data_IF_392253700858
#
_entry.id   IF_392253700858
#
_cell.length_a   1.000
_cell.length_b   1.000
_cell.length_c   1.000
_cell.angle_alpha   90.00
_cell.angle_beta   90.00
_cell.angle_gamma   90.00
#
_symmetry.space_group_name_H-M   'P 1'
#
loop_
_entity.id
_entity.type
_entity.pdbx_description
1 polymer ?
#
# COMPACT_ATOMS: atom_id res chain seq x y z
N UNK A 1 -1.58 -27.64 -1.56
CA UNK A 1 -1.23 -26.04 -0.55
C UNK A 1 -0.98 -25.01 -1.16
N UNK A 2 -1.37 -23.92 -1.36
CA UNK A 2 -1.62 -22.73 -2.21
C UNK A 2 -0.53 -21.85 -1.90
N UNK A 3 0.64 -21.98 -1.98
CA UNK A 3 1.37 -20.33 -1.23
C UNK A 3 0.48 -19.32 -1.44
N UNK A 4 -0.17 -18.51 -0.57
CA UNK A 4 -0.39 -17.54 -0.82
C UNK A 4 0.46 -16.31 -0.63
N UNK A 5 0.92 -15.84 -2.30
CA UNK A 5 2.04 -15.13 -2.56
C UNK A 5 1.70 -13.43 -2.41
N UNK A 6 1.52 -13.24 -1.22
CA UNK A 6 1.12 -11.86 -1.24
C UNK A 6 2.05 -11.09 -1.48
N UNK A 7 2.02 -9.39 -1.68
CA UNK A 7 2.42 -9.11 -2.75
C UNK A 7 3.16 -8.01 -1.81
N UNK A 8 2.49 -7.78 -0.35
CA UNK A 8 2.99 -6.97 0.74
C UNK A 8 4.43 -7.04 1.01
N UNK A 9 5.42 -6.47 0.26
CA UNK A 9 6.87 -6.56 0.88
C UNK A 9 7.36 -5.72 2.61
N UNK A 10 6.62 -4.73 2.70
CA UNK A 10 6.84 -4.06 4.25
C UNK A 10 5.77 -3.58 4.77
N UNK A 11 5.44 -3.78 5.60
CA UNK A 11 4.52 -2.84 6.91
C UNK A 11 5.04 -1.99 8.09
N UNK A 12 4.54 -1.32 8.18
CA UNK A 12 4.84 0.25 9.43
C UNK A 12 3.78 0.72 9.95
N UNK A 13 3.56 0.26 11.07
CA UNK A 13 2.32 1.03 12.02
C UNK A 13 3.08 1.71 13.20
N UNK A 14 2.72 3.24 12.79
CA UNK A 14 3.30 4.29 14.13
C UNK A 14 1.77 4.50 14.61
N UNK A 15 2.25 4.73 16.01
CA UNK A 15 0.98 4.48 16.75
C UNK A 15 1.03 5.84 17.66
N UNK A 16 -0.22 6.43 18.00
CA UNK A 16 -0.59 7.22 18.65
C UNK A 16 0.27 7.69 20.30
N UNK A 17 -0.30 8.71 20.52
CA UNK A 17 0.29 8.90 22.38
C UNK A 17 -0.35 7.79 23.08
N UNK A 18 -1.48 6.89 23.07
CA UNK A 18 -2.06 5.92 24.09
C UNK A 18 -1.39 4.86 23.47
N UNK A 19 -0.75 4.51 22.28
CA UNK A 19 -0.26 3.07 21.89
C UNK A 19 -1.11 2.33 21.09
N UNK A 20 -2.21 3.37 20.60
CA UNK A 20 -3.24 2.57 19.55
C UNK A 20 -2.24 3.14 17.63
N UNK A 21 -2.63 1.80 17.30
CA UNK A 21 -2.16 2.03 15.76
C UNK A 21 -3.14 3.40 15.14
N UNK A 22 -1.89 4.53 14.64
CA UNK A 22 -2.72 5.52 14.26
C UNK A 22 -2.51 5.84 12.67
N UNK A 23 -1.58 5.08 11.94
CA UNK A 23 -0.94 4.97 10.78
C UNK A 23 -0.62 3.56 10.25
N UNK A 24 -0.93 3.74 9.12
CA UNK A 24 -0.06 2.49 8.32
C UNK A 24 0.26 2.61 7.20
N UNK A 25 1.63 2.10 6.97
CA UNK A 25 2.45 2.36 5.82
C UNK A 25 2.75 1.06 4.87
N UNK A 26 2.50 0.94 4.19
CA UNK A 26 2.14 -0.64 2.96
C UNK A 26 3.23 -0.44 2.03
N UNK A 27 4.24 -1.05 1.43
CA UNK A 27 5.29 -0.76 0.21
C UNK A 27 4.83 -2.26 -0.51
N UNK A 28 4.15 -2.17 -1.88
CA UNK A 28 3.96 -3.32 -2.92
C UNK A 28 4.67 -4.26 -3.87
N UNK A 29 4.94 -5.41 -4.07
CA UNK A 29 5.38 -5.66 -5.31
C UNK A 29 4.25 -5.67 -6.34
N UNK A 30 3.46 -4.68 -6.60
CA UNK A 30 2.66 -4.25 -7.66
C UNK A 30 3.06 -3.56 -8.62
N UNK A 31 2.74 -4.18 -9.69
CA UNK A 31 3.29 -3.63 -10.92
C UNK A 31 2.02 -1.76 -11.41
N UNK A 32 1.29 -1.77 -10.01
CA UNK A 32 0.82 -0.45 -10.51
C UNK A 32 0.69 0.23 -9.27
N UNK A 33 0.32 -0.19 -7.71
CA UNK A 33 0.87 0.38 -6.87
C UNK A 33 2.41 0.52 -6.52
N UNK A 34 2.93 1.50 -5.85
CA UNK A 34 3.93 2.14 -4.98
C UNK A 34 3.95 0.99 -3.38
N UNK A 35 3.16 2.90 -3.31
CA UNK A 35 2.80 2.17 -1.58
C UNK A 35 1.28 2.90 -0.84
N UNK A 36 1.25 2.32 0.22
CA UNK A 36 -0.17 3.23 0.67
C UNK A 36 0.25 3.99 2.04
N UNK A 37 -0.60 4.82 2.60
CA UNK A 37 -0.60 5.20 3.91
C UNK A 37 -2.00 5.36 4.21
N UNK A 38 -2.24 4.95 5.00
CA UNK A 38 -3.53 4.67 5.85
C UNK A 38 -3.63 5.42 7.06
N UNK A 39 -4.66 6.59 7.35
CA UNK A 39 -5.05 7.54 8.45
C UNK A 39 -6.08 6.64 9.20
N UNK A 40 -5.87 6.06 10.05
CA UNK A 40 -6.57 5.23 10.83
C UNK A 40 -7.88 5.50 11.24
N UNK A 41 -8.09 6.94 12.18
CA UNK A 41 -8.63 7.85 12.87
C UNK A 41 -9.60 8.21 11.66
N UNK A 42 -8.77 9.03 11.12
CA UNK A 42 -9.66 9.89 9.77
C UNK A 42 -10.58 9.49 8.38
N UNK A 43 -9.93 7.57 8.64
CA UNK A 43 -10.76 6.86 7.56
C UNK A 43 -10.08 7.21 6.26
N UNK A 44 -8.79 7.65 6.11
CA UNK A 44 -8.14 8.15 4.98
C UNK A 44 -7.30 7.77 4.54
N UNK A 45 -7.63 6.93 3.27
CA UNK A 45 -6.39 6.23 2.45
C UNK A 45 -5.68 7.54 1.58
N UNK A 46 -4.25 7.16 1.58
CA UNK A 46 -3.28 7.56 0.42
C UNK A 46 -2.96 6.44 -0.51
N UNK A 47 -2.99 6.55 -1.62
CA UNK A 47 -2.46 5.27 -2.84
C UNK A 47 -1.34 5.92 -3.78
N UNK A 48 -0.53 5.69 -3.77
CA UNK A 48 0.58 5.84 -4.13
C UNK A 48 0.89 5.42 -5.92
N UNK A 49 0.49 5.48 -6.70
CA UNK A 49 0.59 5.23 -8.18
C UNK A 49 1.86 4.94 -8.37
N UNK A 50 2.86 3.66 -9.19
CA UNK A 50 4.02 3.60 -10.07
C UNK A 50 4.10 4.65 -10.75
N UNK A 51 3.42 5.76 -11.66
CA UNK A 51 3.39 6.69 -12.05
C UNK A 51 3.75 7.87 -11.33
N UNK A 52 4.03 7.94 -9.99
CA UNK A 52 4.39 8.89 -9.18
C UNK A 52 2.71 9.93 -8.71
N UNK A 53 1.91 9.70 -9.49
CA UNK A 53 0.20 10.54 -8.89
C UNK A 53 0.02 9.76 -7.82
N UNK A 54 -0.55 10.57 -6.67
CA UNK A 54 -0.67 10.45 -5.27
C UNK A 54 -2.41 10.59 -5.17
N UNK A 55 -3.17 9.60 -4.84
CA UNK A 55 -4.81 10.00 -4.39
C UNK A 55 -5.30 9.79 -3.14
N UNK A 56 -6.48 10.50 -2.66
CA UNK A 56 -6.60 10.02 -1.18
C UNK A 56 -8.01 9.26 -1.59
N UNK A 57 -9.20 8.58 -0.41
CA UNK A 57 -9.58 8.33 -0.46
C UNK A 57 -10.14 8.27 0.91
N UNK A 58 -11.47 9.01 0.67
CA UNK A 58 -12.23 8.90 2.41
C UNK A 58 -13.10 8.02 2.81
N UNK A 59 -13.18 7.78 3.96
CA UNK A 59 -14.44 6.96 4.15
C UNK A 59 -14.00 5.57 4.01
N UNK A 60 -12.45 5.44 4.15
CA UNK A 60 -12.20 3.81 3.51
C UNK A 60 -12.26 3.37 5.56
N UNK A 61 -12.87 2.14 5.76
CA UNK A 61 -13.24 1.54 6.91
C UNK A 61 -11.87 0.98 7.22
N UNK A 62 -11.33 0.37 8.16
CA UNK A 62 -10.11 -0.55 8.46
C UNK A 62 -10.66 -2.02 7.45
N UNK A 63 -11.77 -2.53 7.33
CA UNK A 63 -12.01 -3.72 6.30
C UNK A 63 -11.30 -3.63 5.06
N UNK A 64 -12.02 -2.15 4.36
CA UNK A 64 -11.59 -1.95 3.39
C UNK A 64 -10.42 -1.49 2.89
N UNK A 65 -9.33 -1.05 4.10
CA UNK A 65 -7.97 -1.05 3.75
C UNK A 65 -7.64 -2.34 4.08
N UNK A 66 -7.88 -3.62 5.30
CA UNK A 66 -6.97 -4.63 5.42
C UNK A 66 -7.08 -5.68 4.03
N UNK A 67 -8.35 -5.20 3.18
CA UNK A 67 -8.34 -5.96 1.84
C UNK A 67 -8.00 -6.13 1.25
N UNK A 68 -7.34 -4.32 0.91
CA UNK A 68 -6.26 -3.69 -0.11
C UNK A 68 -5.17 -3.92 0.38
N UNK A 69 -4.86 -4.36 1.72
CA UNK A 69 -3.45 -4.49 1.72
C UNK A 69 -2.94 -6.46 1.77
N UNK A 70 -4.36 -6.80 1.96
CA UNK A 70 -4.04 -8.19 2.02
C UNK A 70 -4.22 -8.83 0.72
N UNK A 71 -4.54 -7.73 -0.38
CA UNK A 71 -5.09 -8.44 -2.00
C UNK A 71 -3.79 -9.14 -2.43
N UNK A 72 -4.09 -10.08 -3.32
CA UNK A 72 -3.04 -11.06 -4.42
C UNK A 72 -2.54 -9.91 -5.14
N UNK A 73 -3.47 -8.73 -5.57
CA UNK A 73 -3.31 -8.04 -6.40
C UNK A 73 -3.79 -6.56 -5.52
N UNK A 74 -2.95 -5.63 -5.59
CA UNK A 74 -3.46 -4.20 -4.90
C UNK A 74 -4.09 -3.51 -5.98
N UNK A 75 -3.33 -3.66 -7.46
CA UNK A 75 -3.85 -2.42 -8.53
C UNK A 75 -5.53 -3.11 -9.07
N UNK A 76 -5.57 -4.57 -8.69
CA UNK A 76 -6.52 -5.09 -9.28
C UNK A 76 -8.11 -5.11 -7.97
N UNK A 77 -7.58 -4.94 -6.73
CA UNK A 77 -8.22 -4.58 -5.61
C UNK A 77 -8.75 -3.14 -5.70
N UNK A 78 -7.37 -2.24 -6.08
CA UNK A 78 -8.04 -1.18 -5.98
C UNK A 78 -8.84 -0.27 -7.25
N UNK A 79 -9.23 -1.44 -7.86
CA UNK A 79 -10.22 -1.14 -9.47
C UNK A 79 -11.08 -1.62 -9.32
N UNK A 80 -11.21 -2.67 -8.39
CA UNK A 80 -12.68 -3.05 -8.05
C UNK A 80 -13.09 -2.44 -7.19
N UNK A 81 -12.71 -2.26 -6.46
CA UNK A 81 -13.31 -1.67 -5.07
C UNK A 81 -13.35 -0.22 -4.35
N UNK A 82 -12.18 0.31 -5.03
CA UNK A 82 -12.11 1.79 -4.52
C UNK A 82 -12.17 2.75 -6.06
N UNK A 83 -11.85 2.69 -7.31
CA UNK A 83 -11.72 3.90 -8.19
C UNK A 83 -12.48 4.28 -8.56
N UNK A 84 -14.02 3.33 -9.00
CA UNK A 84 -15.42 4.12 -9.24
C UNK A 84 -16.32 3.88 -8.27
N UNK A 85 -15.79 3.74 -7.37
CA UNK A 85 -16.95 2.99 -6.23
C UNK A 85 -17.60 4.62 -5.97
N UNK A 86 -18.61 4.83 -5.37
CA UNK A 86 -19.14 6.51 -4.56
C UNK A 86 -19.05 6.20 -3.29
N UNK A 87 -18.81 4.93 -2.53
CA UNK A 87 -18.66 4.76 -1.07
C UNK A 87 -17.98 5.54 -0.64
N UNK A 88 -16.36 5.67 -1.45
CA UNK A 88 -15.03 6.27 -1.27
C UNK A 88 -14.71 6.83 -2.20
N UNK A 89 -15.30 8.43 -1.93
CA UNK A 89 -14.73 9.95 -2.49
C UNK A 89 -13.53 9.78 -2.61
N UNK A 90 -12.95 9.95 -4.06
CA UNK A 90 -11.38 10.31 -4.08
C UNK A 90 -10.75 12.12 -4.73
N UNK A 91 -10.07 12.35 -4.18
CA UNK A 91 -9.00 13.59 -4.46
C UNK A 91 -7.83 13.21 -5.04
N UNK A 92 -7.22 14.05 -6.12
CA UNK A 92 -6.17 13.81 -6.76
C UNK A 92 -5.04 14.83 -5.86
N UNK A 93 -4.35 14.34 -5.36
CA UNK A 93 -3.18 15.26 -4.42
C UNK A 93 -2.23 15.65 -5.10
N UNK A 94 -0.99 15.29 -5.06
CA UNK A 94 -0.31 15.92 -5.42
C UNK A 94 0.86 14.51 -6.62
N UNK A 95 1.83 15.09 -7.05
CA UNK A 95 2.70 14.49 -8.11
C UNK A 95 3.83 14.22 -7.44
N UNK A 96 4.28 12.68 -6.93
CA UNK A 96 5.76 12.51 -5.83
C UNK A 96 7.02 12.82 -7.11
N UNK A 97 8.29 13.43 -6.58
CA UNK A 97 9.25 13.71 -7.34
C UNK A 97 9.96 12.61 -7.46
N UNK A 98 10.54 12.84 -8.62
CA UNK A 98 11.50 11.09 -9.16
C UNK A 98 12.12 10.35 -8.43
N UNK A 99 13.01 11.63 -7.64
CA UNK A 99 13.73 10.68 -6.48
C UNK A 99 12.87 10.03 -5.79
N UNK A 100 11.71 10.24 -5.28
CA UNK A 100 11.09 9.75 -4.04
C UNK A 100 10.32 8.40 -4.51
N UNK A 101 10.09 8.67 -6.00
CA UNK A 101 9.61 7.51 -6.70
C UNK A 101 11.02 6.59 -6.65
N UNK A 102 11.98 6.85 -7.32
CA UNK A 102 13.32 6.35 -7.11
C UNK A 102 13.62 5.70 -5.66
N UNK A 103 13.67 6.28 -4.61
CA UNK A 103 13.64 5.50 -2.95
C UNK A 103 12.95 4.27 -2.94
N UNK A 104 11.70 4.65 -2.91
CA UNK A 104 11.01 3.48 -3.13
C UNK A 104 10.73 1.98 -3.72
N UNK A 105 11.48 2.57 -5.27
CA UNK A 105 11.63 1.21 -6.13
C UNK A 105 12.80 0.49 -5.45
N UNK A 106 13.80 1.21 -4.93
CA UNK A 106 15.42 0.52 -4.19
C UNK A 106 14.76 0.09 -3.08
N UNK A 107 13.98 0.26 -2.17
CA UNK A 107 13.53 -0.51 -1.11
C UNK A 107 12.62 -2.14 -1.46
N UNK A 108 11.54 -1.78 -2.75
CA UNK A 108 10.90 -2.61 -3.42
C UNK A 108 12.03 -4.01 -3.71
N UNK A 109 13.39 -2.84 -4.52
CA UNK A 109 14.12 -4.36 -4.88
C UNK A 109 14.76 -5.20 -3.95
N UNK A 110 15.34 -4.13 -2.70
CA UNK A 110 16.22 -4.73 -1.56
C UNK A 110 15.27 -5.89 -1.06
N UNK A 111 13.74 -5.52 -0.74
CA UNK A 111 12.91 -6.19 0.00
C UNK A 111 12.77 -7.76 -0.85
N UNK A 112 12.53 -7.42 -2.14
CA UNK A 112 12.55 -8.79 -3.31
C UNK A 112 13.71 -9.90 -3.03
N UNK A 113 15.61 -9.10 -3.03
CA UNK A 113 16.26 -9.78 -2.67
C UNK A 113 16.25 -10.64 -1.56
N UNK A 114 16.17 -10.10 -0.65
CA UNK A 114 15.87 -10.62 0.77
C UNK A 114 14.55 -11.91 0.94
N UNK A 115 13.85 -11.65 0.46
CA UNK A 115 12.64 -12.51 0.01
C UNK A 115 13.18 -13.93 -0.72
N UNK A 116 14.07 -13.91 -1.63
CA UNK A 116 14.18 -14.67 -2.64
C UNK A 116 15.89 -15.56 -2.05
N UNK A 117 16.85 -14.96 -1.45
CA UNK A 117 17.76 -15.53 -0.46
C UNK A 117 17.38 -16.03 0.72
N UNK A 118 16.05 -15.62 1.38
CA UNK A 118 15.29 -16.71 2.21
C UNK A 118 14.69 -18.02 2.06
N UNK A 119 14.39 -17.85 0.40
CA UNK A 119 13.72 -18.90 -0.45
C UNK A 119 14.54 -20.03 -0.62
N UNK A 120 15.85 -20.11 -0.38
CA UNK A 120 16.67 -20.69 -0.89
C UNK A 120 17.23 -21.86 0.27
N UNK A 121 16.60 -23.08 0.06
CA UNK A 121 16.98 -24.32 1.16
C UNK A 121 18.28 -24.69 0.92
N UNK A 122 19.52 -24.67 1.81
CA UNK A 122 20.51 -25.60 1.54
C UNK A 122 20.32 -26.67 1.59
#
# INVERSE_FOLDING_TARGET
MYIFVIMLLKRLVIKDKEGKDDIVEAIYDSTNLLKTTYLIEQRRLYVYFRKGIVYSYYAVDREMYDGLETAQSQGVYHKEHLSNNRMYPYAREFKMLNFEIQDINEEIEKAKKLLNENRTPE
#
